data_IF_153804164610
#
_entry.id   IF_153804164610
#
_cell.length_a   1.000
_cell.length_b   1.000
_cell.length_c   1.000
_cell.angle_alpha   90.00
_cell.angle_beta   90.00
_cell.angle_gamma   90.00
#
_symmetry.space_group_name_H-M   'P 1'
#
loop_
_entity.id
_entity.type
_entity.pdbx_description
1 polymer ?
#
# COMPACT_ATOMS: atom_id res chain seq x y z
N UNK A 1 14.77 -3.93 2.78
CA UNK A 1 13.76 -5.21 2.70
C UNK A 1 13.38 -5.88 1.66
N UNK A 2 13.25 -7.05 1.33
CA UNK A 2 13.04 -8.06 0.64
C UNK A 2 11.84 -8.27 0.26
N UNK A 3 11.71 -8.41 -1.22
CA UNK A 3 10.31 -8.92 -2.01
C UNK A 3 9.37 -9.83 -1.66
N UNK A 4 10.29 -10.90 -0.84
CA UNK A 4 8.90 -11.18 -0.32
C UNK A 4 7.10 -10.80 -0.20
N UNK A 5 6.92 -11.89 -0.06
CA UNK A 5 5.39 -11.72 -0.23
C UNK A 5 4.71 -11.37 1.57
N UNK A 6 5.67 -11.70 2.19
CA UNK A 6 5.52 -12.28 3.60
C UNK A 6 5.97 -10.57 4.33
N UNK A 7 6.41 -9.55 3.13
CA UNK A 7 6.63 -8.40 3.64
C UNK A 7 6.10 -7.45 3.76
N UNK A 8 5.08 -7.27 4.61
CA UNK A 8 4.09 -5.98 4.81
C UNK A 8 4.81 -5.01 5.35
N UNK A 9 4.60 -3.50 5.05
CA UNK A 9 4.61 -2.24 6.02
C UNK A 9 3.37 -1.78 6.10
N UNK A 10 3.82 -1.12 7.70
CA UNK A 10 2.42 0.06 7.85
C UNK A 10 3.63 1.11 8.36
N UNK A 11 3.07 2.43 7.48
CA UNK A 11 3.76 3.86 7.76
C UNK A 11 2.73 4.68 8.15
N UNK A 12 3.75 5.33 9.50
CA UNK A 12 2.08 6.64 9.86
C UNK A 12 2.80 7.94 10.13
N UNK A 13 1.84 8.55 9.50
CA UNK A 13 2.37 10.02 9.73
C UNK A 13 1.40 11.32 9.96
N UNK A 14 1.41 12.26 9.83
CA UNK A 14 0.68 13.03 10.16
C UNK A 14 -0.59 12.97 9.09
N UNK A 15 -0.89 13.21 7.96
CA UNK A 15 -1.84 12.65 6.80
C UNK A 15 -1.66 11.74 6.68
N UNK A 16 -0.42 10.44 6.31
CA UNK A 16 0.18 9.90 5.85
C UNK A 16 0.80 10.13 3.89
N UNK A 17 -0.05 11.16 3.56
CA UNK A 17 0.40 11.82 2.77
C UNK A 17 2.35 11.51 1.56
N UNK A 18 2.87 12.12 2.86
CA UNK A 18 4.30 12.23 2.25
C UNK A 18 5.09 10.90 2.64
N UNK A 19 4.45 9.84 3.95
CA UNK A 19 5.29 8.91 3.51
C UNK A 19 4.51 7.95 2.64
N UNK A 20 3.43 7.52 2.24
CA UNK A 20 3.32 7.18 1.07
C UNK A 20 3.43 7.38 -0.28
N UNK A 21 3.97 8.77 -0.34
CA UNK A 21 5.14 8.87 -2.24
C UNK A 21 6.14 8.68 -1.53
N UNK A 22 6.87 9.20 -0.36
CA UNK A 22 8.24 8.54 -0.49
C UNK A 22 8.89 7.07 -0.49
N UNK A 23 7.61 6.22 0.06
CA UNK A 23 7.26 5.06 0.04
C UNK A 23 7.23 3.90 -1.64
N UNK A 24 6.63 5.18 -2.28
CA UNK A 24 6.56 4.42 -3.68
C UNK A 24 7.61 4.68 -4.64
N UNK A 25 8.23 5.94 -3.75
CA UNK A 25 10.03 5.59 -4.61
C UNK A 25 10.99 4.30 -5.12
N UNK A 26 10.26 3.83 -3.81
CA UNK A 26 11.29 2.24 -3.63
C UNK A 26 10.82 1.51 -4.24
N UNK A 27 11.52 0.90 -5.26
CA UNK A 27 11.12 -0.27 -6.36
C UNK A 27 10.82 -1.11 -5.67
N UNK A 28 9.52 -1.72 -6.19
CA UNK A 28 8.88 -3.28 -5.62
C UNK A 28 7.52 -2.62 -4.30
N UNK A 29 8.02 -1.68 -3.85
CA UNK A 29 6.74 -0.99 -3.07
C UNK A 29 5.65 -0.45 -3.87
N UNK A 30 4.14 -1.33 -3.42
CA UNK A 30 3.69 -0.84 -3.72
C UNK A 30 2.48 -0.10 -2.23
N UNK A 31 2.40 1.53 -1.93
CA UNK A 31 2.20 1.61 -0.86
C UNK A 31 1.05 2.46 -1.10
N UNK A 32 0.21 2.42 -0.44
CA UNK A 32 -1.60 2.50 -0.43
C UNK A 32 -1.74 3.87 0.72
N UNK A 33 -2.21 5.09 0.59
CA UNK A 33 -2.71 5.81 1.34
C UNK A 33 -4.06 5.43 1.46
N UNK A 34 -4.64 4.46 2.53
CA UNK A 34 -6.08 5.32 3.59
C UNK A 34 -6.84 5.67 4.49
N UNK A 35 -7.74 6.14 4.37
CA UNK A 35 -8.75 7.13 5.38
C UNK A 35 -9.80 6.45 5.98
N UNK A 36 -10.79 4.84 5.29
CA UNK A 36 -11.58 4.36 5.57
C UNK A 36 -11.12 2.35 5.37
N UNK A 37 -12.55 1.93 5.58
CA UNK A 37 -12.15 0.15 5.23
C UNK A 37 -12.68 -0.04 4.30
N UNK A 38 -12.92 1.12 3.29
CA UNK A 38 -13.10 0.57 1.84
C UNK A 38 -12.15 0.81 1.23
N UNK A 39 -11.20 1.57 1.12
CA UNK A 39 -9.53 2.14 0.73
C UNK A 39 -9.07 1.22 1.31
N UNK A 40 -9.12 0.83 2.36
CA UNK A 40 -7.64 -0.59 3.06
C UNK A 40 -8.47 -1.68 2.59
N UNK A 41 -9.60 -2.00 2.22
CA UNK A 41 -9.94 -3.24 1.45
C UNK A 41 -9.82 -3.44 0.17
N UNK A 42 -9.87 -2.29 -0.64
CA UNK A 42 -9.50 -2.33 -2.36
C UNK A 42 -7.64 -2.06 -2.20
N UNK A 43 -7.42 -1.76 -1.31
CA UNK A 43 -5.91 -1.73 -1.46
C UNK A 43 -5.40 -3.21 -1.42
N UNK A 44 -5.64 -3.91 -0.67
CA UNK A 44 -5.11 -5.10 -0.14
C UNK A 44 -5.77 -6.32 -1.80
N UNK A 45 -7.49 -5.56 -2.07
CA UNK A 45 -8.13 -6.92 -3.05
C UNK A 45 -7.80 -7.07 -4.52
N UNK A 46 -7.80 -5.30 -4.74
CA UNK A 46 -7.58 -4.69 -6.58
C UNK A 46 -5.77 -4.11 -6.86
N UNK A 47 -5.11 -4.05 -5.38
CA UNK A 47 -3.76 -3.11 -5.95
C UNK A 47 -2.97 -4.26 -5.22
N UNK A 48 -2.46 -5.27 -4.54
CA UNK A 48 -1.92 -6.01 -3.97
C UNK A 48 -1.02 -5.21 -3.30
N UNK A 49 -1.59 -3.82 -2.41
CA UNK A 49 -0.64 -3.09 -1.75
C UNK A 49 0.36 -3.61 -0.64
N UNK A 50 1.37 -3.63 -0.75
CA UNK A 50 2.09 -4.31 0.61
C UNK A 50 2.77 -3.03 1.43
N UNK A 51 2.46 -2.02 1.06
CA UNK A 51 2.70 -1.20 2.41
C UNK A 51 1.37 -0.36 2.34
N UNK A 52 0.93 -0.07 4.14
CA UNK A 52 -0.41 0.06 4.10
C UNK A 52 -0.01 1.96 4.65
N UNK A 53 -0.17 2.82 4.75
CA UNK A 53 -0.17 4.18 4.88
C UNK A 53 -0.91 4.89 5.59
N UNK A 54 -1.09 5.40 6.82
CA UNK A 54 -2.38 6.49 8.14
C UNK A 54 -1.44 7.36 8.40
N UNK A 55 -2.99 8.32 8.53
CA UNK A 55 -2.61 9.39 8.83
C UNK A 55 -2.87 9.57 9.88
N UNK A 56 -2.10 9.80 11.26
CA UNK A 56 -2.18 9.60 12.66
C UNK A 56 -2.69 10.67 13.19
N UNK A 57 -2.84 11.88 12.32
CA UNK A 57 -3.51 13.02 12.69
C UNK A 57 -5.47 12.82 12.50
N UNK A 58 -5.21 12.37 11.39
CA UNK A 58 -6.82 12.12 10.63
C UNK A 58 -7.63 10.78 11.23
N UNK A 59 -7.04 10.11 11.85
CA UNK A 59 -7.61 8.71 12.04
C UNK A 59 -7.29 9.02 13.76
N UNK A 60 -8.81 8.15 14.33
CA UNK A 60 -8.25 7.76 15.72
C UNK A 60 -7.67 6.90 15.70
N UNK A 61 -7.02 6.17 16.75
CA UNK A 61 -6.04 4.99 16.91
C UNK A 61 -6.76 3.56 16.81
N UNK A 62 -8.01 4.06 17.22
CA UNK A 62 -8.58 2.80 16.63
C UNK A 62 -9.19 2.49 15.36
N UNK A 63 -9.30 3.18 14.86
CA UNK A 63 -10.12 3.03 12.99
C UNK A 63 -8.52 2.93 12.52
N UNK A 64 -7.60 3.20 12.75
CA UNK A 64 -6.30 2.75 12.26
C UNK A 64 -5.95 1.43 12.14
N UNK A 65 -6.14 1.00 13.54
CA UNK A 65 -6.07 -0.60 13.67
C UNK A 65 -6.57 -1.74 12.87
N UNK A 66 -8.39 -0.75 13.06
CA UNK A 66 -9.60 -1.77 12.28
C UNK A 66 -9.01 -1.58 10.66
N UNK A 67 -8.43 -0.38 9.77
CA UNK A 67 -7.86 -0.62 8.46
C UNK A 67 -6.80 -1.26 8.43
N UNK A 68 -5.24 -1.49 9.28
CA UNK A 68 -4.89 -2.33 9.67
C UNK A 68 -5.32 -3.82 9.23
N UNK A 69 -6.27 -4.25 10.19
CA UNK A 69 -6.95 -5.77 10.11
C UNK A 69 -7.65 -5.74 8.88
N UNK A 70 -8.61 -4.86 7.96
CA UNK A 70 -9.05 -5.46 6.88
C UNK A 70 -8.07 -5.52 6.18
N UNK A 71 -6.80 -4.76 5.72
CA UNK A 71 -6.12 -4.69 4.95
C UNK A 71 -5.27 -6.33 4.61
N UNK A 72 -5.07 -6.32 6.29
CA UNK A 72 -4.46 -7.76 6.40
C UNK A 72 -5.23 -8.69 5.74
N UNK A 73 -6.47 -8.68 6.46
CA UNK A 73 -7.61 -9.92 6.32
C UNK A 73 -7.77 -9.95 4.51
N UNK A 74 -7.52 -9.30 4.31
CA UNK A 74 -8.40 -9.47 2.38
C UNK A 74 -7.33 -9.89 1.27
N UNK A 75 -7.88 -11.10 0.53
CA UNK A 75 -6.85 -11.59 -0.39
C UNK A 75 -6.34 -10.54 -1.25
N UNK A 76 -5.85 -10.64 -2.68
CA UNK A 76 -5.43 -10.01 -3.46
C UNK A 76 -6.45 -10.89 -4.55
N UNK A 77 -7.08 -10.07 -5.70
CA UNK A 77 -8.01 -10.76 -6.55
C UNK A 77 -6.86 -10.56 -7.85
N UNK A 78 -6.55 -11.87 -8.07
CA UNK A 78 -5.32 -12.36 -9.62
C UNK A 78 -5.79 -11.38 -11.17
N UNK A 79 -6.86 -11.38 -10.86
CA UNK A 79 -7.53 -10.74 -12.05
C UNK A 79 -7.27 -9.24 -12.27
N UNK A 80 -6.49 -8.66 -11.22
CA UNK A 80 -5.73 -6.91 -11.32
C UNK A 80 -4.09 -7.22 -11.46
N UNK A 81 -4.00 -8.80 -11.82
CA UNK A 81 -2.38 -8.77 -11.89
C UNK A 81 -1.73 -7.81 -12.68
N UNK A 82 -2.60 -7.86 -13.92
CA UNK A 82 -2.06 -7.38 -15.39
C UNK A 82 -1.55 -5.63 -14.75
N UNK A 83 -2.54 -5.12 -14.55
CA UNK A 83 -2.40 -3.63 -13.93
C UNK A 83 -0.87 -3.53 -13.05
N UNK A 84 -0.58 -4.03 -12.08
CA UNK A 84 0.44 -3.90 -11.19
C UNK A 84 1.43 -4.63 -12.23
N UNK A 85 1.55 -5.27 -13.40
CA UNK A 85 2.47 -5.72 -13.83
C UNK A 85 3.25 -4.18 -15.04
N UNK A 86 1.99 -3.50 -15.20
CA UNK A 86 2.20 -2.21 -15.84
C UNK A 86 3.35 -1.15 -15.15
N UNK A 87 2.25 -1.23 -14.13
CA UNK A 87 3.25 -0.79 -12.56
C UNK A 87 4.65 -0.50 -12.73
N UNK A 88 4.81 -1.87 -12.40
CA UNK A 88 6.37 -3.00 -12.44
C UNK A 88 7.07 -2.77 -13.46
N UNK A 89 6.57 -2.38 -14.87
CA UNK A 89 7.01 -2.26 -16.40
C UNK A 89 7.80 -0.88 -15.57
N UNK A 90 6.93 0.15 -15.33
CA UNK A 90 7.53 2.15 -15.55
C UNK A 90 8.55 1.92 -14.31
N UNK A 91 8.25 1.24 -13.25
CA UNK A 91 9.27 1.25 -12.30
C UNK A 91 10.76 1.16 -13.18
N UNK A 92 10.49 0.04 -13.50
CA UNK A 92 11.66 -0.58 -14.17
C UNK A 92 12.17 0.43 -15.66
N UNK A 93 11.67 0.87 -16.84
CA UNK A 93 11.87 2.20 -17.27
C UNK A 93 12.27 3.38 -16.92
N UNK A 94 11.55 3.96 -15.54
CA UNK A 94 12.17 4.88 -14.77
C UNK A 94 14.05 4.87 -14.08
N UNK A 95 14.15 3.59 -13.57
CA UNK A 95 15.15 3.08 -12.85
C UNK A 95 16.05 2.89 -14.19
N UNK A 96 16.17 2.70 -15.43
CA UNK A 96 17.26 2.44 -16.04
C UNK A 96 17.24 3.87 -17.30
N UNK A 97 16.40 4.70 -16.70
CA UNK A 97 16.49 6.06 -17.88
C UNK A 97 17.39 6.62 -16.31
#
# INVERSE_FOLDING_TARGET
CSSDLSDLGVLVCGTGIGVSIAANKVPGVRAALVHDLTTATLAAQHNNANVLCVGGRLLAPQLALELVDAWLETPFEERHQHRLDKISALEGALSDG
#
